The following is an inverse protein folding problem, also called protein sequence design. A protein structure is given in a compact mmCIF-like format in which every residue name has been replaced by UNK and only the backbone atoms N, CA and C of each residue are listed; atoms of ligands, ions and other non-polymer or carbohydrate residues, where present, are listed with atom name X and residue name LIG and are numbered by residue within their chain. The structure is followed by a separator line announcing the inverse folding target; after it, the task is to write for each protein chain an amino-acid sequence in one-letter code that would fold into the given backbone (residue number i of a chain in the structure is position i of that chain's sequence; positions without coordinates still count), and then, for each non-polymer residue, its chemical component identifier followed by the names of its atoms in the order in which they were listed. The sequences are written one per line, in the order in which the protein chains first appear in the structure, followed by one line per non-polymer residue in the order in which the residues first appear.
data_IF_896664155443
#
_entry.id   IF_896664155443
#
_cell.length_a   1.000
_cell.length_b   1.000
_cell.length_c   1.000
_cell.angle_alpha   90.00
_cell.angle_beta   90.00
_cell.angle_gamma   90.00
#
_symmetry.space_group_name_H-M   'P 1'
#
loop_
_entity.id
_entity.type
_entity.pdbx_description
1 polymer ?
#
# COMPACT_ATOMS: atom_id res chain seq x y z
N UNK A 1 -4.36 44.31 -0.19
CA UNK A 1 -3.50 44.18 -0.84
C UNK A 1 -2.16 44.55 0.13
N UNK A 2 -1.17 43.39 0.11
CA UNK A 2 0.12 42.98 0.07
C UNK A 2 0.54 41.76 0.39
N UNK A 3 1.21 41.80 -1.16
CA UNK A 3 1.87 40.51 -1.48
C UNK A 3 3.33 40.61 -0.91
N UNK A 4 3.52 39.46 -0.24
CA UNK A 4 5.28 39.13 -0.15
C UNK A 4 5.75 37.85 -0.94
N UNK A 5 6.03 37.98 -2.09
CA UNK A 5 6.99 37.72 -3.01
C UNK A 5 8.44 36.97 -1.36
N UNK A 6 9.50 35.90 -2.28
CA UNK A 6 10.81 35.57 -1.72
C UNK A 6 10.41 34.51 -1.24
N UNK A 7 11.44 33.86 -1.25
CA UNK A 7 12.16 32.72 -1.84
C UNK A 7 12.44 31.71 -2.23
N UNK A 8 12.57 31.14 -3.32
CA UNK A 8 14.18 30.61 -4.28
C UNK A 8 14.73 29.62 -3.94
N UNK A 9 13.97 28.49 -4.76
CA UNK A 9 15.09 27.15 -4.89
C UNK A 9 15.45 27.35 -6.72
N UNK A 10 16.57 27.87 -7.10
CA UNK A 10 17.58 27.17 -7.69
C UNK A 10 18.15 25.41 -7.72
N UNK A 11 18.42 24.99 -8.31
CA UNK A 11 19.35 24.56 -9.22
C UNK A 11 20.44 24.04 -8.50
N UNK A 12 20.77 22.57 -8.11
CA UNK A 12 21.92 22.57 -8.98
C UNK A 12 21.89 20.52 -8.85
N UNK A 13 22.31 20.24 -10.02
CA UNK A 13 23.27 19.46 -10.76
C UNK A 13 23.35 18.01 -10.31
N UNK A 14 22.95 17.19 -11.46
CA UNK A 14 24.06 16.40 -12.27
C UNK A 14 24.17 14.86 -12.01
N UNK A 15 23.42 14.30 -13.10
CA UNK A 15 24.33 13.84 -14.21
C UNK A 15 25.21 12.29 -13.80
N UNK A 16 25.06 11.48 -14.28
CA UNK A 16 26.31 10.09 -14.69
C UNK A 16 25.60 9.04 -13.59
N UNK A 17 25.53 7.86 -14.12
CA UNK A 17 26.18 6.61 -14.46
C UNK A 17 25.04 5.70 -15.35
N UNK A 18 25.71 5.26 -16.55
CA UNK A 18 25.03 3.66 -16.87
C UNK A 18 26.12 3.05 -16.60
N UNK A 19 25.37 1.44 -16.44
CA UNK A 19 26.30 0.48 -15.88
C UNK A 19 25.75 -0.88 -16.34
N UNK A 20 26.50 -0.97 -17.55
CA UNK A 20 26.25 -2.55 -18.35
C UNK A 20 26.68 -3.41 -17.59
N UNK A 21 26.35 -4.33 -17.50
CA UNK A 21 26.70 -6.60 -17.78
C UNK A 21 25.18 -7.07 -17.55
N UNK A 22 25.32 -7.70 -17.87
CA UNK A 22 26.07 -8.77 -19.34
C UNK A 22 25.61 -9.98 -19.42
N UNK A 23 25.61 -10.35 -20.92
CA UNK A 23 25.95 -11.61 -21.36
C UNK A 23 25.51 -13.07 -21.34
N UNK A 24 24.58 -13.61 -21.63
CA UNK A 24 24.78 -14.60 -22.20
C UNK A 24 24.69 -15.79 -21.78
N UNK A 25 23.74 -17.34 -21.50
CA UNK A 25 23.93 -18.37 -21.96
C UNK A 25 22.94 -19.40 -22.23
N UNK A 26 22.62 -20.12 -23.03
CA UNK A 26 22.31 -21.69 -23.00
C UNK A 26 21.40 -21.81 -22.73
N UNK A 27 20.38 -23.06 -22.90
CA UNK A 27 20.30 -23.49 -24.84
C UNK A 27 18.89 -24.53 -24.40
N UNK A 28 18.38 -24.81 -25.09
CA UNK A 28 16.85 -25.75 -25.35
C UNK A 28 16.96 -26.86 -24.98
N UNK A 29 16.31 -27.73 -23.66
CA UNK A 29 16.65 -29.04 -23.62
C UNK A 29 15.00 -29.48 -23.66
N UNK A 30 15.31 -30.48 -25.44
CA UNK A 30 14.38 -30.99 -25.96
C UNK A 30 14.39 -32.36 -24.85
N UNK A 31 13.55 -32.72 -24.64
CA UNK A 31 12.94 -33.85 -23.76
C UNK A 31 11.50 -34.75 -24.78
N UNK A 32 11.95 -35.47 -25.69
CA UNK A 32 10.41 -36.35 -26.23
C UNK A 32 10.69 -37.64 -25.64
N UNK A 33 9.43 -38.23 -24.96
CA UNK A 33 9.18 -39.60 -24.73
C UNK A 33 7.90 -39.73 -25.65
N UNK A 34 8.19 -40.91 -26.50
CA UNK A 34 7.01 -41.68 -27.33
C UNK A 34 5.57 -42.11 -26.56
N UNK A 35 4.55 -42.41 -27.03
CA UNK A 35 3.27 -42.76 -27.01
C UNK A 35 2.94 -43.25 -25.70
N UNK A 36 1.79 -43.13 -25.62
CA UNK A 36 1.00 -43.22 -24.52
C UNK A 36 -0.34 -42.08 -24.29
N UNK A 37 -1.75 -42.20 -24.97
CA UNK A 37 -2.25 -41.42 -25.68
C UNK A 37 -3.43 -41.50 -23.99
N UNK A 38 -3.57 -40.38 -23.58
CA UNK A 38 -4.66 -40.65 -22.38
C UNK A 38 -5.83 -39.82 -23.25
N UNK A 39 -7.30 -40.64 -23.24
CA UNK A 39 -8.24 -39.72 -23.28
C UNK A 39 -8.40 -37.91 -23.08
N UNK A 40 -8.90 -37.55 -24.46
CA UNK A 40 -8.85 -36.09 -24.67
C UNK A 40 -9.86 -35.79 -23.59
N UNK A 41 -9.12 -34.85 -22.00
CA UNK A 41 -9.62 -34.31 -21.42
C UNK A 41 -9.80 -32.64 -22.01
N UNK A 42 -11.05 -32.07 -22.13
CA UNK A 42 -11.53 -30.95 -22.78
C UNK A 42 -9.88 -30.06 -21.71
N UNK A 43 -9.47 -29.69 -23.04
CA UNK A 43 -7.94 -28.24 -22.72
C UNK A 43 -9.53 -27.10 -22.50
N UNK A 44 -9.39 -27.24 -21.19
CA UNK A 44 -9.76 -25.80 -20.08
C UNK A 44 -8.69 -25.79 -20.67
N UNK A 45 -8.89 -24.15 -21.96
CA UNK A 45 -7.68 -23.06 -21.99
C UNK A 45 -7.92 -22.75 -20.31
N UNK A 46 -6.81 -23.02 -19.47
CA UNK A 46 -6.05 -22.05 -19.13
C UNK A 46 -5.98 -21.17 -20.09
N UNK A 47 -7.19 -20.15 -20.11
CA UNK A 47 -6.05 -18.76 -19.97
C UNK A 47 -5.38 -18.24 -19.06
N UNK A 48 -4.36 -18.40 -19.18
CA UNK A 48 -2.90 -17.25 -18.46
C UNK A 48 -4.01 -16.31 -17.82
N UNK A 49 -4.25 -16.15 -16.31
CA UNK A 49 -4.70 -14.94 -15.54
C UNK A 49 -3.38 -14.40 -15.70
N UNK A 50 -3.87 -13.59 -16.85
CA UNK A 50 -2.54 -11.85 -17.52
C UNK A 50 -2.04 -12.03 -15.68
N UNK A 51 -0.70 -12.47 -15.69
CA UNK A 51 -0.46 -12.73 -13.94
C UNK A 51 -0.02 -11.29 -13.95
N UNK A 52 -0.96 -10.52 -13.20
CA UNK A 52 -0.06 -9.49 -12.55
C UNK A 52 -0.07 -7.76 -12.88
N UNK A 53 -1.49 -7.33 -13.33
CA UNK A 53 -1.91 -6.40 -13.51
C UNK A 53 -2.67 -5.81 -13.09
N UNK A 54 -3.37 -6.35 -12.47
CA UNK A 54 -4.69 -6.14 -12.00
C UNK A 54 -4.92 -5.94 -10.40
N UNK A 55 -3.14 -6.06 -9.65
CA UNK A 55 -2.92 -6.23 -8.54
C UNK A 55 -2.83 -4.86 -7.71
N UNK A 56 -1.78 -3.87 -7.84
CA UNK A 56 -1.17 -2.86 -7.72
C UNK A 56 -1.73 -1.58 -7.17
N UNK A 57 -3.47 -1.37 -8.27
CA UNK A 57 -4.22 -0.64 -7.83
C UNK A 57 -5.66 -0.94 -7.01
N UNK A 58 -5.58 -2.31 -6.85
CA UNK A 58 -6.05 -2.91 -5.94
C UNK A 58 -6.05 -2.91 -4.02
N UNK A 59 -4.13 -2.79 -4.18
CA UNK A 59 -3.48 -2.91 -3.21
C UNK A 59 -3.33 -1.27 -2.66
N UNK A 60 -3.54 -0.38 -4.04
CA UNK A 60 -3.90 1.08 -3.96
C UNK A 60 -4.77 1.57 -3.29
N UNK A 61 -5.84 0.88 -3.79
CA UNK A 61 -7.57 1.48 -3.08
C UNK A 61 -7.20 0.83 -1.51
N UNK A 62 -7.09 -0.15 -1.14
CA UNK A 62 -6.88 -0.50 0.31
C UNK A 62 -5.96 0.22 1.01
N UNK A 63 -4.89 0.43 0.68
CA UNK A 63 -3.47 1.57 1.17
C UNK A 63 -4.66 2.93 1.75
N UNK A 64 -4.95 3.10 0.38
CA UNK A 64 -6.18 4.76 0.48
C UNK A 64 -7.57 4.01 1.54
N UNK A 65 -7.99 3.56 1.28
CA UNK A 65 -8.88 3.13 2.28
C UNK A 65 -8.61 3.29 3.68
N UNK A 66 -7.86 2.41 4.46
CA UNK A 66 -6.61 2.18 5.18
C UNK A 66 -6.51 3.48 6.07
N UNK A 67 -5.65 4.36 5.24
CA UNK A 67 -5.44 5.34 5.38
C UNK A 67 -6.59 6.35 6.34
N UNK A 68 -7.97 6.38 4.76
CA UNK A 68 -8.90 7.17 5.61
C UNK A 68 -9.51 6.93 6.84
N UNK A 69 -9.23 5.33 7.35
CA UNK A 69 -9.65 4.68 8.34
C UNK A 69 -9.26 5.10 9.41
N UNK A 70 -7.22 5.39 9.85
CA UNK A 70 -6.85 5.78 10.60
C UNK A 70 -7.02 7.30 10.77
N UNK A 71 -7.11 8.15 9.63
CA UNK A 71 -7.43 9.32 9.81
C UNK A 71 -8.58 10.43 10.57
N UNK A 72 -10.12 9.11 10.10
CA UNK A 72 -10.86 9.62 10.81
C UNK A 72 -11.38 9.07 12.44
N UNK A 73 -10.23 8.11 12.38
CA UNK A 73 -10.05 8.12 14.11
C UNK A 73 -9.79 9.25 15.02
N UNK A 74 -8.76 9.79 14.06
CA UNK A 74 -8.31 11.46 14.58
C UNK A 74 -9.04 12.04 14.03
N UNK A 75 -9.58 12.53 13.22
CA UNK A 75 -10.42 13.64 13.26
C UNK A 75 -11.68 13.81 13.80
N UNK A 76 -12.05 12.66 14.49
CA UNK A 76 -13.41 12.45 15.16
C UNK A 76 -12.76 12.81 16.55
N UNK A 77 -11.92 12.79 16.79
CA UNK A 77 -11.39 13.14 18.51
C UNK A 77 -11.45 15.31 18.70
N UNK A 78 -11.39 15.67 17.35
CA UNK A 78 -11.52 16.78 17.19
C UNK A 78 -12.70 17.64 17.25
N UNK A 79 -13.87 16.75 16.55
CA UNK A 79 -15.34 17.23 16.46
C UNK A 79 -16.12 17.30 17.85
N UNK A 80 -15.85 16.25 18.50
CA UNK A 80 -16.83 16.26 20.02
C UNK A 80 -16.25 16.89 21.12
N UNK A 81 -15.69 18.33 20.87
CA UNK A 81 -15.00 19.20 21.92
C UNK A 81 -15.86 20.63 22.05
N UNK A 82 -16.76 20.29 21.01
CA UNK A 82 -17.94 21.96 20.09
C UNK A 82 -19.30 21.06 20.59
N UNK A 83 -19.24 21.16 21.53
CA UNK A 83 -20.76 20.82 22.77
C UNK A 83 -21.95 20.90 21.42
N UNK A 84 -22.40 19.85 21.25
CA UNK A 84 -24.54 19.95 21.54
C UNK A 84 -24.19 18.61 21.70
N UNK A 85 -25.63 18.22 22.50
CA UNK A 85 -25.77 16.66 23.00
C UNK A 85 -26.59 16.44 21.88
N UNK A 86 -26.61 15.57 20.72
CA UNK A 86 -27.69 15.06 19.81
C UNK A 86 -27.88 13.60 20.46
N UNK A 87 -28.89 13.67 20.64
CA UNK A 87 -29.70 12.54 21.15
C UNK A 87 -30.13 11.09 20.12
N UNK A 88 -29.79 10.22 20.63
CA UNK A 88 -30.20 8.66 19.87
C UNK A 88 -29.37 8.03 18.89
N UNK A 89 -28.89 6.90 19.12
CA UNK A 89 -28.78 5.89 18.71
C UNK A 89 -27.92 5.45 18.18
N UNK A 90 -26.69 4.47 18.76
CA UNK A 90 -25.47 3.73 18.44
C UNK A 90 -24.27 3.24 19.32
N UNK A 91 -24.68 2.57 20.64
CA UNK A 91 -24.03 1.61 21.68
C UNK A 91 -22.53 2.04 22.15
N UNK A 92 -22.70 1.92 23.34
CA UNK A 92 -20.91 1.95 23.68
C UNK A 92 -20.12 2.84 24.03
N UNK A 93 -19.21 3.36 24.66
CA UNK A 93 -18.30 3.90 24.67
C UNK A 93 -17.13 3.08 24.16
N UNK A 94 -16.89 4.58 23.10
CA UNK A 94 -15.94 4.65 22.32
C UNK A 94 -14.49 4.21 23.16
N UNK A 95 -14.28 3.12 24.11
CA UNK A 95 -13.34 2.87 25.18
C UNK A 95 -11.54 3.43 23.84
N UNK A 96 -10.84 4.17 25.01
CA UNK A 96 -9.54 4.32 23.84
C UNK A 96 -8.85 3.04 23.54
N UNK A 97 -9.24 1.99 23.91
CA UNK A 97 -8.72 0.53 23.94
C UNK A 97 -9.12 0.28 22.48
N UNK A 98 -10.44 0.12 22.09
CA UNK A 98 -11.36 -0.30 21.05
C UNK A 98 -10.62 0.34 19.36
N UNK A 99 -10.76 1.82 19.85
CA UNK A 99 -9.57 2.70 18.93
C UNK A 99 -8.56 2.32 18.73
N UNK A 100 -7.96 1.89 19.73
CA UNK A 100 -6.41 1.41 19.07
C UNK A 100 -6.29 0.44 18.56
N UNK A 101 -7.14 -0.38 18.90
CA UNK A 101 -7.12 -1.97 18.53
C UNK A 101 -7.61 -1.88 16.80
N UNK A 102 -8.65 -0.50 16.55
CA UNK A 102 -9.13 -0.11 14.70
C UNK A 102 -8.00 0.12 14.10
N UNK A 103 -7.52 0.62 14.62
CA UNK A 103 -6.20 1.67 13.88
C UNK A 103 -5.30 0.93 13.67
N UNK A 104 -4.66 -0.45 14.98
CA UNK A 104 -3.60 -0.86 14.88
C UNK A 104 -4.30 -1.89 13.73
N UNK A 105 -5.40 -2.48 13.33
CA UNK A 105 -5.92 -3.16 12.65
C UNK A 105 -5.38 -3.10 11.09
N UNK A 106 -5.94 -1.28 10.81
CA UNK A 106 -6.00 -0.49 10.12
C UNK A 106 -4.46 -0.66 9.59
N UNK A 107 -3.17 0.03 10.14
CA UNK A 107 -2.26 0.39 10.02
C UNK A 107 -1.70 -1.42 9.44
N UNK A 108 -1.76 -2.48 10.14
CA UNK A 108 -1.49 -3.75 10.08
C UNK A 108 -1.94 -3.94 8.33
N UNK A 109 -2.72 -3.67 7.88
CA UNK A 109 -3.67 -3.76 6.68
C UNK A 109 -3.07 -2.85 5.54
N UNK A 110 -2.52 -1.58 5.89
CA UNK A 110 -1.98 -1.11 5.35
C UNK A 110 -0.26 -1.14 4.80
N UNK A 111 0.30 -1.96 6.02
CA UNK A 111 2.22 -2.54 5.99
C UNK A 111 1.41 -3.72 4.55
N UNK A 112 0.64 -4.74 4.96
CA UNK A 112 0.29 -5.33 3.93
C UNK A 112 0.22 -5.65 2.48
N UNK A 113 -0.92 -3.95 2.57
CA UNK A 113 -1.30 -3.32 1.23
C UNK A 113 0.32 -2.87 0.57
N UNK A 114 1.52 -2.23 1.21
CA UNK A 114 2.32 -1.61 0.51
C UNK A 114 3.65 -2.80 0.38
N UNK A 115 3.72 -4.07 1.16
CA UNK A 115 4.57 -4.89 1.13
C UNK A 115 3.62 -6.08 -0.18
N UNK A 116 2.44 -5.54 -0.48
CA UNK A 116 2.04 -6.20 -1.91
C UNK A 116 2.29 -5.14 -3.10
N UNK A 117 2.42 -4.19 -3.06
CA UNK A 117 2.84 -3.43 -3.86
C UNK A 117 4.33 -3.49 -4.17
N UNK A 118 5.11 -3.13 -3.17
CA UNK A 118 6.57 -3.24 -2.94
C UNK A 118 6.56 -4.83 -3.89
N UNK A 119 6.03 -5.61 -3.61
CA UNK A 119 6.43 -7.46 -4.54
C UNK A 119 6.03 -7.26 -5.82
N UNK A 120 5.07 -6.40 -6.62
CA UNK A 120 4.18 -6.67 -7.71
C UNK A 120 5.45 -5.68 -8.61
N UNK A 121 5.83 -4.38 -7.53
CA UNK A 121 6.83 -3.26 -8.51
C UNK A 121 8.16 -3.73 -7.63
N UNK A 122 8.99 -3.37 -8.31
CA UNK A 122 10.68 -3.18 -8.00
C UNK A 122 10.88 -2.39 -6.78
N UNK A 123 11.40 -2.96 -5.83
CA UNK A 123 11.88 -2.02 -4.56
C UNK A 123 11.94 -0.05 -4.64
N UNK A 124 12.86 0.23 -5.60
CA UNK A 124 13.06 1.15 -5.98
C UNK A 124 12.04 2.00 -6.60
N UNK A 125 10.68 1.60 -7.06
CA UNK A 125 9.76 2.20 -8.01
C UNK A 125 9.27 3.29 -7.24
N UNK A 126 8.70 4.31 -7.48
CA UNK A 126 8.15 5.17 -7.29
C UNK A 126 6.69 5.32 -6.30
N UNK A 127 5.86 4.11 -6.89
CA UNK A 127 4.93 3.68 -5.84
C UNK A 127 5.32 2.79 -4.64
N UNK A 128 6.14 2.20 -4.90
CA UNK A 128 6.31 1.48 -3.94
C UNK A 128 7.02 2.14 -2.41
N UNK A 129 7.84 3.56 -2.91
CA UNK A 129 8.40 4.29 -1.66
C UNK A 129 7.09 5.36 -1.39
N UNK A 130 6.52 5.78 -2.17
CA UNK A 130 5.20 6.25 -1.65
C UNK A 130 4.29 5.56 -0.68
N UNK A 131 4.38 4.18 -1.17
CA UNK A 131 3.49 3.50 -0.34
C UNK A 131 3.97 2.97 1.01
N UNK A 132 5.77 3.39 0.93
CA UNK A 132 6.18 3.02 2.24
C UNK A 132 6.05 4.10 3.68
N UNK A 133 5.76 5.29 2.44
CA UNK A 133 6.05 6.35 2.93
C UNK A 133 4.89 6.80 3.63
N UNK A 134 3.55 6.51 2.93
CA UNK A 134 2.54 6.23 3.76
C UNK A 134 2.20 5.96 4.59
N UNK A 135 2.59 4.60 4.73
CA UNK A 135 2.15 3.55 6.10
C UNK A 135 3.57 4.46 7.16
N UNK A 136 4.96 4.71 6.95
CA UNK A 136 5.72 5.48 7.86
C UNK A 136 4.78 6.83 9.00
N UNK A 137 4.44 7.48 8.04
CA UNK A 137 3.65 8.87 8.52
C UNK A 137 2.20 8.15 8.67
N UNK A 138 1.64 7.30 8.78
CA UNK A 138 0.44 6.33 9.33
C UNK A 138 1.06 5.48 10.85
N UNK A 139 2.40 5.71 11.05
CA UNK A 139 3.20 4.52 12.35
C UNK A 139 3.26 5.81 13.06
N UNK A 140 3.62 7.06 12.43
CA UNK A 140 4.13 8.18 13.69
C UNK A 140 2.83 8.83 13.84
N UNK A 141 2.12 8.80 13.57
CA UNK A 141 0.45 9.36 13.68
C UNK A 141 -0.50 8.24 15.02
N UNK A 142 -0.05 6.81 14.72
CA UNK A 142 -0.31 6.11 16.11
C UNK A 142 0.29 6.40 17.08
N UNK A 143 1.54 6.25 17.27
CA UNK A 143 2.82 6.09 18.18
C UNK A 143 2.35 7.50 18.77
N UNK A 144 1.50 8.91 18.32
CA UNK A 144 1.58 10.29 18.80
C UNK A 144 0.59 9.82 19.11
N UNK A 145 -0.90 9.07 19.30
CA UNK A 145 -2.11 9.22 19.82
C UNK A 145 -1.53 8.39 21.20
N UNK A 146 -0.76 7.49 21.17
CA UNK A 146 -0.34 6.45 22.34
C UNK A 146 -1.16 5.11 22.40
N UNK A 147 -0.97 4.66 20.97
CA UNK A 147 -1.50 3.10 20.42
C UNK A 147 -0.67 2.80 20.43
N UNK A 148 -0.17 1.62 21.32
CA UNK A 148 0.81 0.33 21.08
C UNK A 148 0.22 -0.43 20.20
N UNK A 149 0.35 -0.52 19.00
CA UNK A 149 0.41 -1.49 17.78
C UNK A 149 1.48 -2.60 17.93
N UNK A 150 1.38 -3.59 19.22
CA UNK A 150 2.20 -4.34 18.68
C UNK A 150 1.93 -5.80 17.74
#
# INVERSE_FOLDING_TARGET
MRRLLVCGWMIVSGSWLLTACGAASVAPRTMAPADGEPPMSPVVSTGEPSRQEGDVDEWEAILVRKEGEIQSEFTAKGASISGEPAAEAGTASDAPSQRCERVCKALSSMRRAADGICRSLSERHERCENARQRVNRAEKLVEASGCPCS
#
